data_IF_386906968972
#
_entry.id   IF_386906968972
#
_cell.length_a   1.000
_cell.length_b   1.000
_cell.length_c   1.000
_cell.angle_alpha   90.00
_cell.angle_beta   90.00
_cell.angle_gamma   90.00
#
_symmetry.space_group_name_H-M   'P 1'
#
loop_
_entity.id
_entity.type
_entity.pdbx_description
1 polymer ?
#
# COMPACT_ATOMS: atom_id res chain seq x y z
N UNK A 1 -19.72 -4.30 -12.68
CA UNK A 1 -18.81 -4.30 -13.53
C UNK A 1 -18.74 -2.84 -14.32
N UNK A 2 -16.90 -2.18 -14.48
CA UNK A 2 -16.87 -0.74 -15.15
C UNK A 2 -17.10 -1.10 -16.47
N UNK A 3 -17.79 0.13 -16.85
CA UNK A 3 -18.24 0.47 -18.45
C UNK A 3 -16.79 -0.15 -19.39
N UNK A 4 -16.83 -1.02 -20.47
CA UNK A 4 -15.50 -0.66 -21.17
C UNK A 4 -15.20 0.22 -21.67
N UNK A 5 -15.62 1.21 -22.08
CA UNK A 5 -15.24 2.64 -22.80
C UNK A 5 -14.98 3.59 -21.37
N UNK A 6 -14.97 3.66 -19.77
CA UNK A 6 -14.96 4.26 -19.36
C UNK A 6 -13.31 4.92 -19.06
N UNK A 7 -12.25 3.87 -18.88
CA UNK A 7 -11.28 4.29 -19.25
C UNK A 7 -10.81 4.91 -20.21
N UNK A 8 -11.19 4.60 -21.61
CA UNK A 8 -10.79 5.57 -22.54
C UNK A 8 -11.48 6.96 -22.43
N UNK A 9 -12.69 7.21 -22.07
CA UNK A 9 -13.47 8.02 -21.71
C UNK A 9 -12.58 9.14 -21.03
N UNK A 10 -12.13 8.60 -19.33
CA UNK A 10 -11.15 9.10 -18.24
C UNK A 10 -9.81 9.60 -18.94
N UNK A 11 -9.30 8.81 -20.25
CA UNK A 11 -8.05 9.45 -20.48
C UNK A 11 -8.59 10.63 -21.11
N UNK A 12 -9.46 10.90 -21.84
CA UNK A 12 -9.98 11.81 -22.89
C UNK A 12 -9.97 13.54 -22.16
N UNK A 13 -10.03 13.08 -20.71
CA UNK A 13 -9.98 14.38 -19.73
C UNK A 13 -8.53 15.38 -19.76
N UNK A 14 -8.62 16.10 -20.24
CA UNK A 14 -7.25 16.97 -20.06
C UNK A 14 -6.58 16.54 -18.49
N UNK A 15 -5.31 16.65 -18.88
CA UNK A 15 -4.32 16.18 -17.13
C UNK A 15 -4.08 14.69 -17.01
N UNK A 16 -5.17 14.20 -18.09
CA UNK A 16 -5.30 12.64 -17.93
C UNK A 16 -3.93 11.45 -18.84
N UNK A 17 -3.29 10.86 -18.18
CA UNK A 17 -1.87 9.88 -18.84
C UNK A 17 -2.54 8.60 -19.12
N UNK A 18 -3.33 7.81 -18.44
CA UNK A 18 -3.28 6.40 -18.10
C UNK A 18 -4.77 6.40 -17.21
N UNK A 19 -5.34 4.98 -17.43
CA UNK A 19 -6.13 4.62 -16.27
C UNK A 19 -5.84 3.07 -15.98
N UNK A 20 -5.28 2.56 -14.45
CA UNK A 20 -5.22 0.91 -14.45
C UNK A 20 -5.80 0.68 -13.64
N UNK A 21 -6.55 -0.74 -13.49
CA UNK A 21 -7.34 -1.10 -12.42
C UNK A 21 -5.80 -1.71 -11.00
N UNK A 22 -6.13 -1.66 -10.15
CA UNK A 22 -5.00 -1.82 -9.47
C UNK A 22 -5.72 -2.82 -8.01
N UNK A 23 -5.27 -2.93 -6.68
CA UNK A 23 -5.58 -3.50 -5.78
C UNK A 23 -5.84 -5.06 -6.10
N UNK A 24 -6.63 -5.65 -5.28
CA UNK A 24 -6.79 -7.12 -5.64
C UNK A 24 -7.25 -7.74 -6.97
N UNK A 25 -8.21 -6.91 -7.14
CA UNK A 25 -8.40 -7.46 -8.69
C UNK A 25 -7.32 -7.65 -9.93
N UNK A 26 -6.77 -6.41 -9.58
CA UNK A 26 -5.35 -6.56 -10.37
C UNK A 26 -4.46 -7.52 -10.46
N UNK A 27 -4.35 -8.17 -8.90
CA UNK A 27 -3.21 -8.99 -8.61
C UNK A 27 -3.97 -10.23 -8.47
N UNK A 28 -5.30 -10.73 -9.48
CA UNK A 28 -6.32 -11.90 -9.29
C UNK A 28 -6.60 -12.39 -7.64
N UNK A 29 -6.46 -11.90 -6.73
CA UNK A 29 -7.00 -11.95 -5.10
C UNK A 29 -8.32 -11.28 -4.32
N UNK A 30 -8.99 -11.02 -5.38
CA UNK A 30 -10.19 -10.35 -5.28
C UNK A 30 -10.70 -11.42 -4.95
N UNK A 31 -11.96 -11.10 -3.92
CA UNK A 31 -13.24 -11.95 -3.30
C UNK A 31 -14.73 -11.21 -3.92
N UNK A 32 -15.58 -11.79 -3.57
CA UNK A 32 -17.28 -11.82 -4.57
C UNK A 32 -17.08 -9.96 -3.83
N UNK A 33 -17.07 -9.79 -2.84
CA UNK A 33 -17.29 -8.34 -2.30
C UNK A 33 -16.06 -7.41 -2.27
N UNK A 34 -14.83 -7.74 -3.15
CA UNK A 34 -13.80 -6.64 -3.62
C UNK A 34 -14.64 -5.19 -4.13
N UNK A 35 -14.12 -4.20 -3.58
CA UNK A 35 -13.76 -2.99 -4.52
C UNK A 35 -13.38 -2.96 -5.80
N UNK A 36 -13.18 -2.45 -6.52
CA UNK A 36 -12.64 -1.79 -7.87
C UNK A 36 -11.80 -0.28 -7.84
N UNK A 37 -10.38 -0.85 -7.38
CA UNK A 37 -9.30 0.65 -7.26
C UNK A 37 -9.14 1.27 -8.91
N UNK A 38 -9.60 1.61 -9.11
CA UNK A 38 -9.17 2.89 -10.22
C UNK A 38 -8.18 3.42 -10.26
N UNK A 39 -6.61 3.65 -10.65
CA UNK A 39 -5.73 4.51 -10.91
C UNK A 39 -5.46 5.06 -11.63
N UNK A 40 -5.78 6.54 -11.33
CA UNK A 40 -5.79 7.81 -12.45
C UNK A 40 -4.42 8.30 -12.25
N UNK A 41 -3.76 8.02 -13.52
CA UNK A 41 -2.43 8.24 -13.67
C UNK A 41 -2.56 9.79 -14.71
N UNK A 42 -1.83 10.45 -13.97
CA UNK A 42 -1.95 12.53 -14.80
C UNK A 42 -0.82 13.09 -14.66
N UNK A 43 -0.53 14.14 -14.97
CA UNK A 43 0.01 15.38 -15.62
C UNK A 43 0.06 16.42 -15.64
N UNK A 44 0.71 17.81 -14.58
CA UNK A 44 0.18 19.03 -14.91
C UNK A 44 -1.00 19.27 -13.83
N UNK A 45 -1.84 20.06 -14.71
CA UNK A 45 -3.22 20.07 -13.95
C UNK A 45 -4.46 18.87 -14.48
N UNK A 46 -4.90 18.62 -13.47
CA UNK A 46 -6.10 17.71 -13.90
C UNK A 46 -7.46 18.14 -14.17
N UNK A 47 -8.54 18.22 -14.95
CA UNK A 47 -9.56 19.12 -14.98
C UNK A 47 -10.34 17.92 -14.74
N UNK A 48 -10.25 18.12 -12.95
CA UNK A 48 -11.40 17.43 -12.22
C UNK A 48 -12.73 17.96 -12.14
N UNK A 49 -13.31 19.09 -12.50
CA UNK A 49 -14.94 19.41 -13.28
C UNK A 49 -15.43 18.47 -14.28
N UNK A 50 -14.09 18.31 -15.30
CA UNK A 50 -14.46 17.29 -16.54
C UNK A 50 -14.39 15.41 -16.20
N UNK A 51 -13.93 15.70 -15.44
CA UNK A 51 -13.36 14.10 -14.74
C UNK A 51 -14.87 13.77 -13.74
N UNK A 52 -15.77 14.83 -12.89
CA UNK A 52 -16.35 14.56 -12.19
C UNK A 52 -18.04 14.34 -13.31
N UNK A 53 -17.70 14.80 -14.51
CA UNK A 53 -18.53 14.98 -15.37
C UNK A 53 -18.49 13.43 -16.05
N UNK A 54 -17.34 13.23 -16.45
CA UNK A 54 -17.45 11.54 -16.93
C UNK A 54 -18.25 10.75 -15.90
N UNK A 55 -17.32 10.90 -14.73
CA UNK A 55 -17.93 10.03 -13.43
C UNK A 55 -19.44 9.87 -13.48
N UNK A 56 -20.08 11.04 -13.77
CA UNK A 56 -21.58 11.60 -13.20
C UNK A 56 -22.51 10.17 -14.54
N UNK A 57 -21.82 9.95 -15.81
CA UNK A 57 -22.50 9.11 -16.58
C UNK A 57 -22.69 7.76 -15.98
N UNK A 58 -21.75 6.83 -15.14
CA UNK A 58 -22.18 5.77 -15.02
C UNK A 58 -21.99 5.73 -13.29
N UNK A 59 -22.16 6.40 -12.38
CA UNK A 59 -22.61 6.18 -11.08
C UNK A 59 -23.98 6.08 -10.95
N UNK A 60 -23.99 5.59 -9.69
CA UNK A 60 -25.28 5.16 -9.48
C UNK A 60 -25.92 6.46 -8.41
N UNK A 61 -24.88 6.91 -7.96
CA UNK A 61 -24.69 8.22 -6.83
C UNK A 61 -25.21 9.16 -7.86
N UNK A 62 -26.43 10.27 -6.98
CA UNK A 62 -27.15 11.67 -7.58
C UNK A 62 -25.86 12.59 -7.31
N UNK A 63 -24.85 12.91 -6.71
CA UNK A 63 -23.61 13.68 -6.50
C UNK A 63 -22.82 13.25 -6.83
N UNK A 64 -21.82 13.28 -7.50
CA UNK A 64 -20.40 12.76 -7.81
C UNK A 64 -18.81 13.84 -6.63
N UNK A 65 -18.91 13.49 -5.81
CA UNK A 65 -17.56 13.86 -5.29
C UNK A 65 -16.35 13.30 -5.28
N UNK A 66 -16.19 14.42 -6.10
CA UNK A 66 -14.33 14.19 -6.52
C UNK A 66 -13.39 15.30 -6.06
N UNK A 67 -12.65 15.27 -5.49
CA UNK A 67 -11.41 15.93 -4.43
C UNK A 67 -10.75 16.25 -5.54
N UNK A 68 -10.03 17.66 -5.32
CA UNK A 68 -8.66 18.23 -6.17
C UNK A 68 -7.72 17.11 -5.65
N UNK A 69 -6.44 17.10 -6.70
CA UNK A 69 -5.10 16.86 -6.09
C UNK A 69 -4.68 17.26 -4.91
N UNK A 70 -3.98 16.78 -3.85
CA UNK A 70 -4.23 16.71 -2.55
C UNK A 70 -5.01 16.60 -1.36
N UNK A 71 -6.26 16.42 -1.74
CA UNK A 71 -7.56 16.35 -1.26
C UNK A 71 -7.25 15.35 -0.27
N UNK A 72 -6.71 14.53 0.06
CA UNK A 72 -6.57 12.87 0.72
C UNK A 72 -5.46 13.27 1.28
N UNK A 73 -4.40 14.21 1.05
CA UNK A 73 -3.57 14.30 2.11
C UNK A 73 -2.06 14.25 1.12
N UNK A 74 -0.93 14.07 1.68
CA UNK A 74 0.39 14.07 0.91
C UNK A 74 0.51 12.76 0.04
N UNK A 75 0.11 11.55 -0.10
CA UNK A 75 0.66 10.54 -0.35
C UNK A 75 -0.49 9.84 -1.27
N UNK A 76 -1.68 9.77 -1.10
CA UNK A 76 -2.92 9.45 -1.61
C UNK A 76 -3.39 11.20 -1.99
N UNK A 77 -3.58 10.86 -3.32
CA UNK A 77 -2.89 13.04 -3.79
C UNK A 77 -4.75 12.92 -3.77
N UNK A 78 -5.47 12.50 -4.28
CA UNK A 78 -7.50 12.46 -4.20
C UNK A 78 -7.94 11.77 -4.88
N UNK A 79 -9.20 12.13 -4.92
CA UNK A 79 -10.06 10.69 -5.66
C UNK A 79 -11.20 11.15 -5.59
N UNK A 80 -12.02 9.68 -5.62
CA UNK A 80 -13.53 9.86 -5.57
C UNK A 80 -13.72 8.41 -4.74
N UNK A 81 -14.78 8.00 -3.89
CA UNK A 81 -15.33 6.41 -4.06
C UNK A 81 -16.89 7.13 -5.00
N UNK A 82 -16.89 5.85 -5.80
CA UNK A 82 -18.05 5.67 -6.48
C UNK A 82 -18.54 4.55 -6.64
N UNK A 83 -20.02 4.49 -6.98
CA UNK A 83 -20.69 3.41 -7.05
C UNK A 83 -21.01 3.20 -8.35
N UNK A 84 -20.80 1.99 -9.08
CA UNK A 84 -20.92 1.70 -10.48
C UNK A 84 -21.92 0.39 -10.87
N UNK A 85 -22.96 0.67 -11.28
CA UNK A 85 -23.95 -0.64 -10.89
C UNK A 85 -23.72 -1.80 -9.81
N UNK A 86 -24.33 -1.14 -8.78
CA UNK A 86 -23.89 -1.39 -7.27
C UNK A 86 -22.81 -2.17 -6.39
N UNK A 87 -21.95 -1.66 -7.08
CA UNK A 87 -20.35 -2.06 -7.06
C UNK A 87 -19.03 -0.92 -6.56
N UNK A 88 -19.02 -0.93 -5.46
CA UNK A 88 -17.96 0.13 -5.02
C UNK A 88 -16.72 0.70 -5.80
N UNK A 89 -16.17 1.61 -6.47
CA UNK A 89 -14.88 1.71 -7.36
C UNK A 89 -14.21 2.98 -6.81
N UNK A 90 -13.67 2.45 -6.26
CA UNK A 90 -12.22 3.41 -5.60
C UNK A 90 -11.20 4.56 -6.94
N UNK A 91 -11.94 5.55 -7.38
CA UNK A 91 -10.81 6.25 -8.30
C UNK A 91 -9.79 7.07 -7.47
N UNK A 92 -8.24 6.80 -7.81
CA UNK A 92 -7.15 7.30 -6.86
C UNK A 92 -6.31 7.56 -7.85
N UNK A 93 -5.93 9.38 -7.65
CA UNK A 93 -5.21 9.83 -8.32
C UNK A 93 -3.87 9.94 -7.86
N UNK A 94 -2.98 9.15 -9.36
CA UNK A 94 -1.56 9.61 -8.89
C UNK A 94 -1.15 10.03 -9.80
N UNK A 95 0.34 11.05 -9.54
CA UNK A 95 0.82 12.30 -10.02
C UNK A 95 2.14 11.43 -10.78
N UNK A 96 2.16 11.48 -11.96
CA UNK A 96 2.37 10.57 -13.01
C UNK A 96 4.47 10.70 -12.67
N UNK A 97 4.48 12.11 -12.85
CA UNK A 97 5.92 12.43 -12.56
C UNK A 97 6.38 12.26 -10.86
N UNK A 98 5.33 12.30 -10.18
CA UNK A 98 5.70 11.55 -8.85
C UNK A 98 6.22 10.41 -8.70
N UNK A 99 5.82 9.75 -9.15
CA UNK A 99 6.00 7.93 -9.66
C UNK A 99 7.28 7.54 -10.33
N UNK A 100 7.64 8.73 -11.29
CA UNK A 100 9.02 8.89 -11.71
C UNK A 100 10.01 8.76 -11.24
N UNK A 101 9.85 10.14 -10.22
CA UNK A 101 10.77 10.29 -8.89
C UNK A 101 11.07 9.22 -7.98
N UNK A 102 10.02 8.82 -7.58
CA UNK A 102 10.09 7.52 -6.51
C UNK A 102 10.86 6.26 -7.11
N UNK A 103 10.42 6.18 -8.44
CA UNK A 103 11.04 4.92 -9.39
C UNK A 103 12.64 5.04 -9.12
N UNK A 104 12.73 6.35 -9.63
CA UNK A 104 14.53 6.90 -9.65
C UNK A 104 15.15 6.68 -7.96
N UNK A 105 14.36 7.16 -6.91
CA UNK A 105 14.59 6.94 -5.24
C UNK A 105 15.05 5.82 -5.47
N UNK A 106 13.76 4.70 -5.91
CA UNK A 106 13.73 3.07 -5.24
C UNK A 106 14.83 2.43 -5.80
N UNK A 107 15.31 2.77 -7.47
CA UNK A 107 16.77 2.34 -7.69
C UNK A 107 17.82 2.83 -7.41
N UNK A 108 17.78 3.77 -6.57
CA UNK A 108 19.12 4.33 -5.95
C UNK A 108 19.12 3.90 -4.48
N UNK A 109 18.03 2.71 -3.76
CA UNK A 109 17.99 2.55 -2.42
C UNK A 109 17.65 3.37 -1.29
N UNK A 110 16.82 4.06 -2.35
CA UNK A 110 16.08 5.80 -1.16
C UNK A 110 14.54 5.48 -1.26
N UNK A 111 14.11 5.75 -0.20
CA UNK A 111 12.30 5.58 0.37
C UNK A 111 12.07 6.27 1.50
N UNK A 112 10.81 7.29 1.77
CA UNK A 112 10.92 7.31 2.84
C UNK A 112 9.14 6.73 3.19
N UNK A 113 9.02 7.30 4.49
CA UNK A 113 7.94 6.41 5.20
C UNK A 113 7.19 7.61 5.71
N UNK A 114 5.43 7.68 5.06
CA UNK A 114 5.24 9.44 5.78
C UNK A 114 4.20 9.04 6.51
N UNK A 115 3.31 10.35 6.77
CA UNK A 115 2.11 10.22 7.63
C UNK A 115 1.06 10.33 6.68
N UNK A 116 -0.36 9.70 6.58
CA UNK A 116 -1.00 9.11 5.64
C UNK A 116 -2.54 8.88 5.80
N UNK A 117 -3.88 9.43 5.97
CA UNK A 117 -4.39 9.00 6.34
C UNK A 117 -5.21 7.42 5.78
N UNK A 118 -5.43 6.55 5.95
CA UNK A 118 -6.24 5.24 5.53
C UNK A 118 -4.74 4.51 5.57
N UNK A 119 -3.85 5.03 5.91
CA UNK A 119 -2.11 4.26 6.19
C UNK A 119 -2.00 4.00 7.58
N UNK A 120 -2.86 3.32 8.39
CA UNK A 120 -1.70 3.02 9.71
C UNK A 120 -0.35 2.46 10.00
N UNK A 121 0.12 1.86 9.20
CA UNK A 121 1.19 1.88 9.18
C UNK A 121 2.61 2.77 8.81
N UNK A 122 2.45 4.10 7.91
CA UNK A 122 2.39 4.91 7.35
C UNK A 122 2.76 4.64 5.73
N UNK A 123 2.76 5.68 4.69
CA UNK A 123 3.26 5.07 3.34
C UNK A 123 4.51 5.19 3.33
N UNK A 124 4.67 3.91 2.42
CA UNK A 124 5.91 3.85 2.03
C UNK A 124 5.65 4.30 0.73
N UNK A 125 7.01 5.29 0.41
CA UNK A 125 6.70 5.95 -1.13
C UNK A 125 7.14 5.02 -1.88
N UNK A 126 7.49 3.89 -2.26
CA UNK A 126 7.55 2.35 -3.21
C UNK A 126 6.43 1.71 -3.51
N UNK A 127 5.60 1.95 -2.69
CA UNK A 127 3.95 1.39 -3.01
C UNK A 127 3.80 2.71 -4.47
N UNK A 128 3.76 3.26 -4.78
CA UNK A 128 3.65 4.07 -5.83
C UNK A 128 4.14 3.02 -7.05
N UNK A 129 5.37 2.68 -6.70
CA UNK A 129 6.15 2.03 -7.85
C UNK A 129 5.54 0.64 -7.86
N UNK A 130 5.11 0.23 -6.84
CA UNK A 130 4.39 -1.24 -6.56
C UNK A 130 3.28 -1.61 -7.23
N UNK A 131 2.24 -0.39 -6.68
CA UNK A 131 0.95 -0.20 -7.71
C UNK A 131 1.29 -0.32 -9.42
N UNK A 132 2.18 0.68 -9.78
CA UNK A 132 2.37 0.15 -11.18
C UNK A 132 2.87 -0.97 -11.96
N UNK A 133 3.74 -1.71 -10.93
CA UNK A 133 4.05 -2.71 -11.19
C UNK A 133 3.08 -4.14 -10.75
N UNK A 134 2.16 -4.23 -9.91
CA UNK A 134 0.77 -5.16 -9.96
C UNK A 134 -0.33 -4.71 -11.15
N UNK A 135 -0.42 -3.40 -11.53
CA UNK A 135 -1.73 -3.02 -11.77
C UNK A 135 -2.24 -3.42 -13.57
N UNK A 136 -2.78 -3.33 -13.81
CA UNK A 136 -3.43 -3.81 -14.81
C UNK A 136 -3.55 -2.60 -15.79
N UNK A 137 -3.06 -1.94 -16.75
CA UNK A 137 -3.39 -0.92 -17.88
C UNK A 137 -4.77 -1.04 -18.69
N UNK A 138 -5.57 -0.22 -17.91
CA UNK A 138 -6.98 -0.65 -19.08
C UNK A 138 -7.10 0.71 -20.47
N UNK A 139 -6.20 1.90 -20.02
CA UNK A 139 -6.06 2.88 -21.42
C UNK A 139 -4.91 3.86 -20.52
N UNK A 140 -4.14 3.69 -21.99
CA UNK A 140 -2.57 4.37 -21.64
C UNK A 140 -2.70 4.87 -23.43
N UNK A 141 -3.02 6.21 -23.89
CA UNK A 141 -3.27 6.57 -25.17
C UNK A 141 -1.33 6.80 -25.31
N UNK A 142 -0.64 7.17 -24.34
CA UNK A 142 1.03 7.46 -24.78
C UNK A 142 1.90 6.55 -24.60
N UNK A 143 1.34 5.18 -24.33
CA UNK A 143 2.39 4.17 -23.76
C UNK A 143 3.09 4.20 -22.66
N UNK A 144 2.95 5.35 -21.61
CA UNK A 144 4.08 6.17 -20.83
C UNK A 144 3.55 5.14 -19.54
N UNK A 145 2.45 5.09 -19.11
CA UNK A 145 2.30 3.78 -17.90
C UNK A 145 3.09 2.51 -18.22
N UNK A 146 2.28 2.07 -19.20
CA UNK A 146 2.86 1.00 -19.91
C UNK A 146 4.51 0.33 -19.83
N UNK A 147 5.36 1.62 -20.54
CA UNK A 147 6.38 1.48 -20.46
C UNK A 147 7.10 1.30 -19.18
N UNK A 148 6.84 2.21 -18.08
CA UNK A 148 7.08 2.42 -16.75
C UNK A 148 6.80 1.34 -16.23
N UNK A 149 5.88 0.53 -16.16
CA UNK A 149 5.62 -0.95 -16.06
C UNK A 149 6.36 -2.31 -16.46
N UNK A 150 6.66 -2.09 -17.47
CA UNK A 150 7.61 -3.23 -17.74
C UNK A 150 9.22 -3.31 -16.78
N UNK A 151 9.08 -1.58 -16.46
CA UNK A 151 10.61 -1.12 -15.95
C UNK A 151 10.67 -1.61 -14.57
N UNK A 152 9.41 -1.92 -13.82
CA UNK A 152 8.84 -2.20 -12.71
C UNK A 152 8.43 -3.42 -12.08
N UNK A 153 8.65 -4.28 -13.38
CA UNK A 153 8.34 -5.41 -13.17
C UNK A 153 10.10 -6.21 -12.51
N UNK A 154 10.86 -5.80 -12.61
CA UNK A 154 12.80 -6.05 -12.01
C UNK A 154 12.40 -5.11 -10.59
N UNK A 155 12.40 -6.38 -8.94
CA UNK A 155 12.73 -5.39 -8.12
C UNK A 155 14.11 -4.69 -7.46
N UNK A 156 13.89 -3.58 -7.39
CA UNK A 156 15.69 -3.20 -7.62
C UNK A 156 16.15 -3.59 -6.27
N UNK A 157 17.25 -4.29 -6.53
CA UNK A 157 18.48 -4.55 -5.67
C UNK A 157 18.66 -3.32 -4.48
N UNK A 158 18.98 -2.42 -4.88
CA UNK A 158 19.49 -1.24 -3.84
C UNK A 158 18.00 -0.99 -3.18
N UNK A 159 16.98 -1.01 -3.57
CA UNK A 159 15.31 -0.79 -2.31
C UNK A 159 15.42 -2.01 -1.63
N UNK A 160 15.78 -3.92 -2.22
CA UNK A 160 15.94 -4.79 -1.17
C UNK A 160 16.79 -4.46 -0.59
N UNK A 161 17.85 -3.98 -1.06
CA UNK A 161 19.19 -4.01 0.71
C UNK A 161 18.68 -2.79 1.37
N UNK A 162 18.00 -1.82 0.91
CA UNK A 162 17.83 -0.53 2.07
C UNK A 162 16.47 -1.15 3.14
N UNK A 163 15.44 -1.76 2.70
CA UNK A 163 14.56 -2.11 3.61
C UNK A 163 14.77 -3.59 3.91
N UNK A 164 15.63 -4.28 3.81
CA UNK A 164 15.86 -5.22 4.67
C UNK A 164 16.72 -4.86 5.74
N UNK A 165 18.00 -3.39 5.50
CA UNK A 165 18.73 -2.78 6.94
C UNK A 165 17.80 -2.16 7.32
N UNK A 166 16.37 -1.66 7.43
CA UNK A 166 15.73 -0.79 7.65
C UNK A 166 15.15 -2.07 8.90
N UNK A 167 15.27 -3.30 8.98
CA UNK A 167 14.93 -4.13 9.78
C UNK A 167 15.26 -4.03 11.13
N UNK A 168 15.79 -3.26 11.47
CA UNK A 168 16.90 -2.79 12.87
C UNK A 168 15.84 -2.26 13.83
N UNK A 169 14.79 -0.98 13.23
CA UNK A 169 13.66 -1.03 13.70
C UNK A 169 12.94 -1.59 14.64
N UNK A 170 12.71 -2.90 14.21
CA UNK A 170 11.74 -3.85 14.85
C UNK A 170 12.55 -3.88 16.14
N UNK A 171 13.79 -4.24 16.18
CA UNK A 171 14.33 -4.67 17.60
C UNK A 171 13.93 -3.84 18.50
N UNK A 172 14.54 -2.05 17.83
CA UNK A 172 14.49 -1.32 18.57
C UNK A 172 12.94 -0.60 19.34
N UNK A 173 12.14 -0.83 18.54
CA UNK A 173 10.80 -0.88 18.86
C UNK A 173 10.02 -1.89 20.54
N UNK A 174 10.73 -2.97 20.17
CA UNK A 174 10.82 -3.79 21.07
C UNK A 174 11.21 -3.45 21.96
N UNK A 175 12.44 -2.96 22.19
CA UNK A 175 13.26 -2.35 23.65
C UNK A 175 12.27 -1.25 24.21
N UNK A 176 11.74 -0.81 23.70
CA UNK A 176 10.39 0.56 23.91
C UNK A 176 9.35 0.13 24.64
N UNK A 177 8.86 -0.64 23.65
CA UNK A 177 7.58 -1.93 24.05
C UNK A 177 7.85 -2.70 25.46
N UNK A 178 9.28 -2.91 25.86
CA UNK A 178 9.51 -3.80 27.05
C UNK A 178 9.34 -2.76 28.42
N UNK A 179 10.13 -1.43 28.03
CA UNK A 179 9.79 -0.62 29.47
C UNK A 179 8.36 -0.40 29.42
N UNK A 180 7.65 0.09 28.39
CA UNK A 180 6.09 0.31 28.48
C UNK A 180 5.62 -0.87 29.37
N UNK A 181 5.75 -1.90 29.56
CA UNK A 181 4.90 -3.47 29.54
C UNK A 181 4.81 -3.38 31.48
N UNK A 182 6.03 -2.89 31.90
CA UNK A 182 5.88 -2.94 33.29
C UNK A 182 5.11 -2.20 33.96
N UNK A 183 4.60 -1.36 32.88
CA UNK A 183 3.15 -0.45 33.27
C UNK A 183 1.87 -0.49 32.52
N UNK A 184 1.79 -1.75 32.26
CA UNK A 184 0.89 -2.55 31.81
C UNK A 184 0.08 -1.58 30.67
N UNK A 185 1.23 -0.59 29.82
CA UNK A 185 0.89 0.58 28.71
C UNK A 185 0.29 -0.54 27.52
N UNK A 186 -0.48 -1.44 27.35
CA UNK A 186 -1.05 -2.04 26.29
C UNK A 186 -1.21 -1.43 25.02
N UNK A 187 -1.46 -0.29 24.96
CA UNK A 187 -1.80 0.57 24.03
C UNK A 187 -0.49 0.79 23.57
N UNK A 188 0.30 1.24 24.05
CA UNK A 188 2.07 1.69 23.47
C UNK A 188 2.47 -0.15 23.04
N UNK A 189 2.52 -0.68 23.79
CA UNK A 189 2.96 -2.33 23.20
C UNK A 189 2.05 -2.38 21.69
N UNK A 190 0.59 -2.31 21.57
CA UNK A 190 0.03 -2.67 20.85
C UNK A 190 0.17 -1.87 19.54
N UNK A 191 0.89 -0.54 19.66
CA UNK A 191 1.02 -0.04 18.32
C UNK A 191 2.58 -0.10 17.78
N UNK A 192 3.50 -0.26 19.21
CA UNK A 192 4.70 -0.84 18.71
C UNK A 192 4.72 -2.09 18.02
N UNK A 193 3.92 -3.15 18.61
CA UNK A 193 3.59 -4.35 17.57
C UNK A 193 2.96 -4.32 16.18
N UNK A 194 2.23 -3.63 16.07
CA UNK A 194 1.70 -3.17 14.79
C UNK A 194 2.55 -2.51 13.58
N UNK A 195 3.52 -1.71 14.37
CA UNK A 195 4.83 -1.24 13.63
C UNK A 195 5.80 -2.25 13.03
N UNK A 196 6.38 -2.83 14.16
CA UNK A 196 6.86 -4.09 14.25
C UNK A 196 6.58 -5.34 12.82
N UNK A 197 5.59 -5.52 13.00
CA UNK A 197 4.88 -6.56 12.17
C UNK A 197 4.96 -5.88 10.53
N UNK A 198 4.98 -4.29 10.58
CA UNK A 198 4.53 -4.19 9.24
C UNK A 198 6.07 -4.12 8.56
N UNK A 199 7.00 -3.65 9.64
CA UNK A 199 8.57 -3.77 9.18
C UNK A 199 9.37 -5.28 9.03
N UNK A 200 8.54 -5.82 9.51
CA UNK A 200 8.81 -7.14 8.92
C UNK A 200 8.29 -7.97 7.95
N UNK A 201 7.01 -7.63 7.49
CA UNK A 201 6.54 -7.51 5.98
C UNK A 201 7.24 -6.99 4.47
N UNK A 202 7.55 -5.34 5.24
CA UNK A 202 8.62 -4.93 4.39
C UNK A 202 10.03 -5.98 3.75
N UNK A 203 10.47 -6.28 5.03
CA UNK A 203 11.86 -6.85 5.17
C UNK A 203 11.46 -8.27 4.02
N UNK A 204 10.74 -9.20 4.44
CA UNK A 204 10.33 -10.37 3.49
C UNK A 204 10.10 -10.21 2.30
N UNK A 205 9.08 -8.85 1.98
CA UNK A 205 8.66 -8.48 0.89
C UNK A 205 10.08 -8.08 -0.19
N UNK A 206 11.05 -7.23 0.74
CA UNK A 206 12.15 -6.92 0.03
C UNK A 206 13.35 -8.05 -0.24
N UNK A 207 13.55 -8.95 0.63
CA UNK A 207 13.98 -10.31 0.69
C UNK A 207 14.20 -11.04 -0.44
N UNK A 208 12.55 -11.14 -0.98
CA UNK A 208 11.75 -11.94 -1.78
C UNK A 208 11.51 -10.81 -3.51
N UNK A 209 12.13 -9.85 -3.15
CA UNK A 209 11.73 -8.98 -4.75
C UNK A 209 10.48 -8.81 -5.10
N UNK A 210 9.81 -9.00 -3.82
CA UNK A 210 8.27 -8.53 -3.79
C UNK A 210 7.80 -7.35 -3.75
N UNK A 211 6.99 -6.33 -4.75
CA UNK A 211 6.48 -5.17 -4.45
C UNK A 211 4.96 -5.37 -2.81
N UNK A 212 5.13 -4.33 -1.82
CA UNK A 212 4.23 -4.07 -0.81
C UNK A 212 3.21 -3.05 -0.88
N UNK A 213 2.30 -2.72 -1.31
CA UNK A 213 1.46 -1.41 -1.79
C UNK A 213 0.98 -0.86 -0.62
N UNK A 214 0.55 -1.80 0.40
CA UNK A 214 -0.19 -1.01 1.41
C UNK A 214 0.02 -2.14 2.54
N UNK A 215 -0.29 -1.69 3.90
CA UNK A 215 -0.69 -2.80 4.86
C UNK A 215 -1.76 -3.94 5.03
N UNK A 216 -2.85 -3.26 4.43
CA UNK A 216 -4.47 -4.47 4.06
C UNK A 216 -3.96 -5.70 3.58
N UNK A 217 -3.87 -6.46 4.15
CA UNK A 217 -3.56 -8.18 3.88
C UNK A 217 -1.85 -8.26 4.20
N UNK A 218 -1.09 -7.53 4.46
CA UNK A 218 0.66 -7.22 4.63
C UNK A 218 0.94 -8.68 5.22
N UNK A 219 0.34 -9.51 6.36
CA UNK A 219 0.53 -10.09 6.88
C UNK A 219 0.53 -11.43 6.25
N UNK A 220 -0.97 -11.70 5.60
CA UNK A 220 -1.06 -12.75 4.41
C UNK A 220 0.05 -13.18 3.40
N UNK A 221 0.55 -11.75 2.74
CA UNK A 221 1.26 -12.16 1.61
C UNK A 221 2.49 -12.15 2.19
N UNK A 222 2.92 -11.63 3.20
CA UNK A 222 4.16 -11.86 3.60
C UNK A 222 4.54 -13.44 4.04
N UNK A 223 3.70 -14.02 5.11
CA UNK A 223 3.46 -15.30 5.10
C UNK A 223 3.63 -16.56 4.06
N UNK A 224 3.56 -16.01 2.60
CA UNK A 224 3.55 -16.70 1.62
C UNK A 224 4.60 -16.84 0.85
N UNK A 225 5.43 -16.20 1.44
CA UNK A 225 6.73 -15.34 0.68
C UNK A 225 7.62 -16.57 0.50
N UNK A 226 8.55 -16.79 -0.33
CA UNK A 226 9.88 -17.69 -0.07
C UNK A 226 10.72 -17.18 1.36
N UNK A 227 11.04 -17.97 2.20
CA UNK A 227 12.31 -17.38 3.28
C UNK A 227 11.19 -16.46 3.94
N UNK A 228 9.61 -16.55 4.06
CA UNK A 228 8.92 -16.33 5.58
C UNK A 228 9.30 -17.50 6.66
N UNK A 229 9.50 -17.20 7.99
CA UNK A 229 9.38 -18.06 8.78
C UNK A 229 8.17 -19.22 8.84
N UNK A 230 8.26 -20.32 9.92
CA UNK A 230 7.35 -21.77 9.77
C UNK A 230 6.41 -20.15 10.44
N UNK A 231 4.91 -20.55 10.00
CA UNK A 231 3.59 -19.93 10.67
C UNK A 231 3.55 -18.48 10.50
N UNK A 232 4.74 -18.14 9.79
CA UNK A 232 4.70 -16.17 10.14
C UNK A 232 3.06 -15.82 10.27
N UNK A 233 2.24 -16.08 9.05
CA UNK A 233 0.87 -15.30 9.52
C UNK A 233 0.45 -15.65 10.78
N UNK A 234 0.18 -16.84 10.46
CA UNK A 234 -0.37 -16.79 12.36
C UNK A 234 0.22 -16.75 13.52
N UNK A 235 1.29 -16.12 13.55
CA UNK A 235 2.27 -15.98 14.56
C UNK A 235 2.09 -14.24 14.66
N UNK A 236 2.07 -13.82 13.60
CA UNK A 236 2.18 -12.22 13.52
C UNK A 236 0.35 -11.85 13.98
N UNK A 237 -0.39 -13.12 13.51
CA UNK A 237 -2.08 -12.36 13.94
C UNK A 237 -1.99 -12.45 15.27
N UNK A 238 -1.81 -13.42 16.07
CA UNK A 238 -1.93 -13.61 17.52
C UNK A 238 -0.88 -12.34 18.54
N UNK A 239 0.07 -12.05 17.88
CA UNK A 239 0.39 -11.01 18.66
C UNK A 239 -0.42 -10.09 18.45
N UNK A 240 -0.83 -9.29 16.96
CA UNK A 240 -1.57 -8.43 17.32
C UNK A 240 -3.31 -8.89 17.66
N UNK A 241 -3.78 -10.16 17.82
CA UNK A 241 -5.18 -10.10 18.02
C UNK A 241 -5.00 -10.23 19.46
N UNK A 242 -4.19 -10.90 20.30
CA UNK A 242 -4.11 -10.45 22.03
C UNK A 242 -2.95 -10.55 22.77
N UNK A 243 -2.40 -8.97 22.57
CA UNK A 243 -1.40 -8.34 22.88
C UNK A 243 -1.34 -8.33 24.88
N UNK A 244 -2.31 -8.31 25.35
CA UNK A 244 -2.20 -8.88 26.79
C UNK A 244 -2.45 -7.44 27.37
N UNK A 245 -3.32 -7.50 28.92
CA UNK A 245 -3.33 -6.45 29.58
C UNK A 245 -2.20 -6.67 30.83
N UNK A 246 -1.77 -7.64 31.36
CA UNK A 246 -1.08 -7.80 32.63
C UNK A 246 0.18 -7.32 31.97
N UNK A 247 1.20 -6.88 33.43
CA UNK A 247 2.73 -6.75 32.81
C UNK A 247 3.23 -8.26 32.33
N UNK A 248 2.89 -9.24 32.37
CA UNK A 248 3.41 -10.65 32.26
C UNK A 248 2.67 -11.00 30.84
N UNK A 249 1.51 -10.49 30.37
CA UNK A 249 1.16 -10.94 29.10
C UNK A 249 2.06 -10.16 28.19
N UNK A 250 1.99 -9.71 28.20
CA UNK A 250 2.68 -7.90 27.71
C UNK A 250 4.20 -8.58 27.27
N UNK A 251 4.84 -8.85 28.41
CA UNK A 251 6.04 -9.31 28.15
C UNK A 251 6.17 -10.79 27.40
N UNK A 252 5.07 -11.28 28.02
CA UNK A 252 5.37 -13.19 26.73
C UNK A 252 4.88 -12.31 25.68
N UNK A 253 4.05 -11.50 25.03
CA UNK A 253 3.71 -11.18 23.88
C UNK A 253 5.02 -10.84 23.14
N UNK A 254 5.59 -9.66 23.78
CA UNK A 254 7.01 -8.80 23.29
C UNK A 254 8.09 -9.87 22.97
N UNK A 255 8.05 -11.14 24.09
CA UNK A 255 8.95 -11.97 24.19
C UNK A 255 8.84 -12.74 22.46
N UNK A 256 7.86 -13.37 22.31
CA UNK A 256 7.07 -14.15 21.18
C UNK A 256 7.44 -12.94 20.01
N UNK A 257 7.35 -11.61 20.06
CA UNK A 257 7.43 -11.01 18.56
C UNK A 257 9.03 -10.89 18.44
N UNK A 258 10.07 -10.50 19.56
CA UNK A 258 11.58 -11.08 19.36
C UNK A 258 11.76 -12.13 18.58
N UNK A 259 11.31 -13.08 18.99
CA UNK A 259 11.59 -14.56 17.94
C UNK A 259 11.31 -14.38 16.84
N UNK A 260 10.36 -13.80 16.66
CA UNK A 260 9.65 -13.67 15.08
C UNK A 260 10.87 -12.58 14.50
N UNK A 261 11.09 -11.43 15.10
CA UNK A 261 12.04 -10.40 14.80
C UNK A 261 13.39 -11.34 14.31
N UNK A 262 13.71 -12.06 15.23
CA UNK A 262 15.33 -12.71 15.09
C UNK A 262 14.99 -13.59 13.80
N UNK A 263 13.91 -14.31 13.73
CA UNK A 263 13.52 -15.58 12.48
C UNK A 263 13.58 -14.55 11.02
N UNK A 264 13.43 -13.35 10.91
CA UNK A 264 13.25 -12.39 9.76
C UNK A 264 14.24 -11.33 9.36
N UNK A 265 15.29 -10.64 10.20
CA UNK A 265 15.89 -9.60 10.70
C UNK A 265 17.43 -10.70 10.78
N UNK A 266 17.18 -11.56 11.32
CA UNK A 266 18.38 -12.27 11.87
C UNK A 266 19.13 -13.32 10.51
#
# INVERSE_FOLDING_TARGET
MIPADLPDRLCAVRGVVAVALGGSRARGEQRPDSDWDLGLYYRGELDVPALRAVAATVTDDADVALTAPGGWGPWVDGGGWLRIGGVAVDLIYRDLDRVHRVWTDCRAGRYEVGVQAGHPLGFYSSAYVGEVALCQVLADPTGQLSRLREQTREYPPALADALVASGWEAGFLLTGAAKASAGGDSGYVAGCLFRVVGVLAQVLHARAGRWLVNEKGMIAAAGRLPGAPPDFARRAQALLGAVGHSPAELAATIGAARELVTEVVG
#
